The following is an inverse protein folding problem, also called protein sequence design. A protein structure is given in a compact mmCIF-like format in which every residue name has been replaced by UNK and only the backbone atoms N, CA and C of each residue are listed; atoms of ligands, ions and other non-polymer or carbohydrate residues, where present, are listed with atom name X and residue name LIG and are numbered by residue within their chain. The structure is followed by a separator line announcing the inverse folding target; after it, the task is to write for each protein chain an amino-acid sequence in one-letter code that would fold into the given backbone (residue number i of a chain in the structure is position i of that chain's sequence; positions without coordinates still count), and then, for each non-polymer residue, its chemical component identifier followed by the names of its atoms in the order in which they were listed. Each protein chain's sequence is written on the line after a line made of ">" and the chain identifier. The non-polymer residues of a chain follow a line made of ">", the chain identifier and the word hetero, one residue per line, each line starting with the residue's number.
data_IF_799570988157
#
_entry.id   IF_799570988157
#
_cell.length_a   1.000
_cell.length_b   1.000
_cell.length_c   1.000
_cell.angle_alpha   90.00
_cell.angle_beta   90.00
_cell.angle_gamma   90.00
#
_symmetry.space_group_name_H-M   'P 1'
#
loop_
_entity.id
_entity.type
_entity.pdbx_description
1 polymer ?
#
# COMPACT_ATOMS: atom_id res chain seq x y z
N UNK A 1 -11.91 -17.52 -20.17
CA UNK A 1 -11.92 -17.54 -22.01
C UNK A 1 -10.09 -17.42 -21.47
N UNK A 2 -8.98 -18.94 -21.62
CA UNK A 2 -7.79 -19.05 -21.79
C UNK A 2 -7.12 -18.45 -22.83
N UNK A 3 -6.28 -17.44 -22.76
CA UNK A 3 -5.75 -17.00 -23.54
C UNK A 3 -4.89 -17.20 -23.80
N UNK A 4 -4.09 -16.92 -25.57
CA UNK A 4 -3.51 -17.66 -26.36
C UNK A 4 -2.11 -17.96 -25.93
N UNK A 5 -1.43 -19.31 -25.53
CA UNK A 5 -0.34 -19.22 -25.45
C UNK A 5 0.92 -18.24 -26.18
N UNK A 6 0.01 -17.82 -27.26
CA UNK A 6 1.51 -16.98 -28.36
C UNK A 6 1.27 -15.68 -27.63
N UNK A 7 -0.02 -15.14 -27.54
CA UNK A 7 -0.38 -13.98 -26.92
C UNK A 7 0.49 -13.49 -25.21
N UNK A 8 0.26 -14.85 -24.52
CA UNK A 8 1.30 -14.59 -23.00
C UNK A 8 2.90 -14.76 -23.23
N UNK A 9 3.28 -15.20 -24.37
CA UNK A 9 4.73 -15.38 -24.86
C UNK A 9 5.10 -14.12 -25.05
N UNK A 10 4.07 -13.14 -26.20
CA UNK A 10 4.54 -11.83 -26.64
C UNK A 10 4.91 -11.00 -25.09
N UNK A 11 3.80 -11.05 -24.66
CA UNK A 11 3.44 -10.38 -23.35
C UNK A 11 4.83 -10.26 -22.28
N UNK A 12 5.17 -11.32 -21.96
CA UNK A 12 6.05 -11.44 -21.29
C UNK A 12 7.59 -11.04 -21.72
N UNK A 13 8.10 -11.18 -22.76
CA UNK A 13 8.92 -10.83 -23.79
C UNK A 13 8.97 -9.81 -23.56
N UNK A 14 7.70 -8.90 -23.86
CA UNK A 14 7.73 -7.20 -24.02
C UNK A 14 8.14 -6.37 -22.49
N UNK A 15 7.96 -7.49 -21.18
CA UNK A 15 7.93 -7.13 -19.68
C UNK A 15 9.61 -7.46 -19.17
N UNK A 16 10.20 -8.05 -19.89
CA UNK A 16 11.61 -8.47 -19.32
C UNK A 16 12.37 -7.21 -19.29
N UNK A 17 13.22 -6.92 -18.47
CA UNK A 17 14.00 -6.01 -17.83
C UNK A 17 15.81 -6.57 -18.95
N UNK A 18 16.32 -5.76 -18.94
CA UNK A 18 17.82 -5.62 -19.18
C UNK A 18 18.61 -6.69 -18.56
N UNK A 19 18.00 -7.59 -17.59
CA UNK A 19 18.84 -9.06 -17.09
C UNK A 19 17.63 -9.98 -17.62
N UNK A 20 16.71 -9.84 -17.98
CA UNK A 20 15.44 -10.55 -19.04
C UNK A 20 15.14 -11.43 -18.02
N UNK A 21 14.69 -10.19 -16.69
CA UNK A 21 14.00 -10.81 -15.64
C UNK A 21 12.12 -9.61 -15.64
N UNK A 22 11.13 -11.07 -15.27
CA UNK A 22 9.76 -9.94 -15.18
C UNK A 22 10.09 -9.34 -13.51
N UNK A 23 9.94 -7.97 -13.45
CA UNK A 23 9.82 -7.61 -12.16
C UNK A 23 8.97 -7.98 -11.01
N UNK A 24 9.25 -8.56 -9.79
CA UNK A 24 8.07 -9.13 -8.93
C UNK A 24 6.69 -7.87 -8.61
N UNK A 25 6.22 -8.21 -8.60
CA UNK A 25 4.48 -7.74 -8.09
C UNK A 25 4.90 -6.64 -7.41
N UNK A 26 5.44 -6.37 -5.79
CA UNK A 26 5.83 -5.63 -5.08
C UNK A 26 6.52 -4.43 -5.88
N UNK A 27 7.47 -4.90 -6.58
CA UNK A 27 8.61 -4.09 -7.54
C UNK A 27 7.82 -3.22 -8.42
N UNK A 28 6.64 -4.27 -9.27
CA UNK A 28 5.85 -3.77 -10.65
C UNK A 28 4.81 -2.65 -10.24
N UNK A 29 4.28 -2.99 -9.07
CA UNK A 29 2.93 -2.52 -8.74
C UNK A 29 2.60 -2.20 -7.20
N UNK A 30 3.58 -1.89 -6.82
CA UNK A 30 3.91 -1.42 -4.49
C UNK A 30 2.35 -0.69 -4.23
N UNK A 31 1.88 0.16 -5.14
CA UNK A 31 0.23 0.77 -4.41
C UNK A 31 -0.53 0.01 -4.52
N UNK A 32 -0.46 -1.25 -5.13
CA UNK A 32 -1.42 -2.26 -4.52
C UNK A 32 -1.09 -3.33 -3.65
N UNK A 33 -1.41 -3.45 -2.33
CA UNK A 33 -1.33 -3.99 -1.23
C UNK A 33 -1.67 -5.67 -1.57
N UNK A 34 -0.72 -6.26 -0.81
CA UNK A 34 -1.06 -7.69 -0.78
C UNK A 34 -2.65 -8.10 -0.61
N UNK A 35 -3.60 -9.35 -0.59
CA UNK A 35 -4.79 -9.72 -0.77
C UNK A 35 -5.76 -8.73 -1.42
N UNK A 36 -5.44 -7.35 -1.83
CA UNK A 36 -6.13 -6.51 -2.39
C UNK A 36 -6.75 -6.89 -3.69
N UNK A 37 -8.04 -6.66 -3.60
CA UNK A 37 -9.00 -6.85 -5.01
C UNK A 37 -8.24 -6.21 -6.63
N UNK A 38 -7.04 -5.80 -6.31
CA UNK A 38 -6.46 -5.15 -7.29
C UNK A 38 -5.72 -6.52 -8.17
N UNK A 39 -5.32 -7.36 -7.29
CA UNK A 39 -4.63 -8.32 -7.87
C UNK A 39 -5.60 -9.43 -8.14
N UNK A 40 -6.81 -9.75 -7.81
CA UNK A 40 -7.94 -9.92 -8.77
C UNK A 40 -8.81 -9.88 -9.75
N UNK A 41 -8.09 -8.79 -9.93
CA UNK A 41 -9.76 -7.44 -11.23
C UNK A 41 -7.79 -6.74 -12.01
N UNK A 42 -7.74 -6.89 -12.96
CA UNK A 42 -7.52 -5.35 -13.65
C UNK A 42 -5.78 -5.65 -13.76
N UNK A 43 -5.42 -4.43 -13.55
CA UNK A 43 -3.49 -4.66 -14.53
C UNK A 43 -2.60 -5.29 -12.96
N UNK A 44 -3.29 -5.79 -11.82
CA UNK A 44 -2.39 -6.42 -11.00
C UNK A 44 -2.74 -7.82 -11.25
N UNK A 45 -3.74 -7.78 -11.24
CA UNK A 45 -4.03 -9.95 -11.74
C UNK A 45 -3.16 -10.15 -12.98
N UNK A 46 -3.22 -8.82 -13.84
CA UNK A 46 -2.99 -9.73 -15.50
C UNK A 46 -1.15 -9.56 -14.83
N UNK A 47 -0.74 -8.52 -14.26
CA UNK A 47 1.33 -8.66 -13.70
C UNK A 47 1.08 -9.78 -13.35
N UNK A 48 0.75 -10.21 -11.59
CA UNK A 48 0.96 -11.26 -11.09
C UNK A 48 1.00 -12.58 -12.15
N UNK A 49 -0.37 -12.80 -12.98
CA UNK A 49 -0.40 -14.17 -13.97
C UNK A 49 0.95 -14.32 -14.82
N UNK A 50 1.09 -12.60 -15.41
CA UNK A 50 2.59 -13.12 -16.16
C UNK A 50 3.87 -13.23 -15.49
N UNK A 51 3.73 -13.10 -13.79
CA UNK A 51 4.88 -12.95 -13.24
C UNK A 51 5.20 -14.57 -13.18
N UNK A 52 4.17 -14.60 -12.47
CA UNK A 52 3.53 -16.56 -12.39
C UNK A 52 3.95 -17.53 -13.47
N UNK A 53 3.53 -17.06 -14.56
CA UNK A 53 4.28 -18.10 -15.93
C UNK A 53 5.36 -17.49 -16.38
N UNK A 54 5.94 -16.48 -16.22
CA UNK A 54 7.52 -16.30 -16.46
C UNK A 54 8.73 -17.17 -15.40
N UNK A 55 8.04 -16.92 -13.99
CA UNK A 55 8.95 -17.49 -13.03
C UNK A 55 9.08 -19.28 -13.33
N UNK A 56 7.61 -19.86 -13.22
CA UNK A 56 7.63 -21.23 -13.94
C UNK A 56 8.67 -21.59 -14.91
N UNK A 57 8.34 -20.99 -15.71
CA UNK A 57 10.02 -21.33 -16.72
C UNK A 57 11.26 -21.42 -16.51
N UNK A 58 11.76 -20.08 -15.28
CA UNK A 58 12.90 -20.38 -14.36
C UNK A 58 13.60 -21.32 -13.59
N UNK A 59 15.26 -21.58 -13.82
CA UNK A 59 15.11 -22.93 -13.08
C UNK A 59 14.88 -22.54 -11.39
N UNK A 60 14.88 -23.71 -11.11
CA UNK A 60 14.32 -24.13 -9.43
C UNK A 60 15.14 -23.53 -8.71
N UNK A 61 16.68 -23.75 -8.50
CA UNK A 61 17.68 -24.08 -8.12
C UNK A 61 17.56 -22.77 -7.42
N UNK A 62 17.71 -23.05 -5.70
CA UNK A 62 17.91 -21.82 -5.03
C UNK A 62 19.03 -20.59 -5.15
N UNK A 63 19.75 -20.95 -5.23
CA UNK A 63 20.32 -20.02 -6.00
C UNK A 63 20.29 -19.40 -7.22
N UNK A 64 19.66 -19.29 -7.97
CA UNK A 64 19.17 -18.96 -9.49
C UNK A 64 17.93 -17.84 -8.93
N UNK A 65 17.19 -18.51 -8.09
CA UNK A 65 16.00 -17.95 -7.28
C UNK A 65 16.64 -16.81 -6.45
N UNK A 66 17.68 -16.86 -5.71
CA UNK A 66 18.13 -15.94 -4.75
C UNK A 66 18.69 -14.84 -5.88
N UNK A 67 19.50 -15.17 -6.95
CA UNK A 67 20.14 -14.26 -7.92
C UNK A 67 19.49 -13.51 -8.20
N UNK A 68 17.91 -13.95 -8.74
CA UNK A 68 16.96 -13.27 -9.37
C UNK A 68 16.18 -12.07 -8.06
N UNK A 69 15.87 -12.91 -6.59
CA UNK A 69 15.42 -11.98 -6.07
C UNK A 69 16.12 -10.62 -5.47
N UNK A 70 17.74 -11.22 -5.52
CA UNK A 70 18.78 -9.91 -5.15
C UNK A 70 18.60 -8.83 -6.64
N UNK A 71 18.30 -9.42 -8.07
CA UNK A 71 18.35 -7.70 -8.58
C UNK A 71 17.37 -7.07 -8.81
N UNK A 72 16.13 -7.59 -8.01
CA UNK A 72 14.85 -6.58 -7.92
C UNK A 72 14.74 -5.61 -6.06
N UNK A 73 14.11 -4.96 -5.83
CA UNK A 73 13.51 -4.07 -4.47
C UNK A 73 13.39 -5.28 -3.60
N UNK A 74 13.60 -5.43 -2.60
CA UNK A 74 13.12 -6.18 -1.27
C UNK A 74 11.31 -6.27 -1.25
N UNK A 75 11.06 -7.17 -1.14
CA UNK A 75 9.77 -7.37 -0.84
C UNK A 75 9.51 -6.45 0.20
N UNK A 76 8.05 -6.37 0.57
CA UNK A 76 7.42 -5.79 1.92
C UNK A 76 6.85 -6.72 2.53
N UNK A 77 7.37 -7.16 4.07
CA UNK A 77 6.78 -8.04 4.92
C UNK A 77 5.51 -9.18 4.54
N UNK A 78 4.48 -8.37 4.02
CA UNK A 78 3.59 -8.91 4.22
C UNK A 78 4.01 -10.28 2.61
N UNK A 79 4.84 -9.75 1.67
CA UNK A 79 5.15 -10.40 0.46
C UNK A 79 6.16 -11.82 1.04
N UNK A 80 6.42 -11.89 2.07
CA UNK A 80 7.31 -12.83 2.80
C UNK A 80 7.59 -14.16 2.22
N UNK A 81 5.82 -14.65 2.33
CA UNK A 81 5.69 -15.89 1.98
C UNK A 81 6.15 -16.10 0.80
N UNK A 82 5.58 -14.99 -0.30
CA UNK A 82 5.74 -15.44 -1.74
C UNK A 82 7.11 -14.99 -2.08
N UNK A 83 8.00 -14.96 -1.39
CA UNK A 83 9.39 -15.06 -1.33
C UNK A 83 9.95 -16.08 -1.49
N UNK A 84 9.44 -16.79 0.12
CA UNK A 84 10.04 -17.79 0.31
C UNK A 84 9.37 -19.47 -0.47
N UNK A 85 8.45 -19.11 -1.20
CA UNK A 85 7.94 -19.90 -2.42
C UNK A 85 8.86 -19.72 -3.45
N UNK A 86 9.42 -18.33 -4.07
CA UNK A 86 10.27 -18.13 -5.12
C UNK A 86 11.59 -19.21 -4.58
N UNK A 87 11.99 -18.92 -3.25
CA UNK A 87 13.23 -19.74 -3.17
C UNK A 87 13.29 -21.45 -2.99
N UNK A 88 12.23 -21.69 -2.60
CA UNK A 88 12.02 -23.01 -2.26
C UNK A 88 10.37 -23.56 -3.12
N UNK A 89 10.44 -23.71 -4.46
CA UNK A 89 9.34 -24.09 -5.09
C UNK A 89 8.67 -25.44 -4.91
N UNK A 90 10.00 -26.38 -4.16
CA UNK A 90 9.19 -27.75 -4.09
C UNK A 90 8.78 -28.42 -2.73
N UNK A 91 8.81 -26.80 -1.85
CA UNK A 91 7.71 -27.31 -0.50
C UNK A 91 6.61 -26.78 -0.59
N UNK A 92 5.37 -27.53 -0.51
CA UNK A 92 4.08 -27.10 -0.55
C UNK A 92 4.27 -26.92 0.99
N UNK A 93 4.03 -25.17 1.34
CA UNK A 93 3.72 -24.72 2.01
C UNK A 93 2.75 -24.29 2.67
N UNK A 94 1.43 -25.12 1.51
CA UNK A 94 0.27 -25.02 1.96
C UNK A 94 0.51 -26.42 3.20
N UNK A 95 0.58 -26.14 3.90
CA UNK A 95 0.21 -27.09 5.19
C UNK A 95 -0.95 -27.93 5.18
N UNK A 96 -0.16 -29.14 5.78
CA UNK A 96 -1.19 -30.21 5.81
C UNK A 96 -1.81 -29.29 7.17
N UNK A 97 -3.20 -29.31 6.41
CA UNK A 97 -3.95 -28.78 7.84
C UNK A 97 -4.72 -30.42 7.90
N UNK A 98 -4.16 -31.07 8.76
CA UNK A 98 -4.64 -32.56 9.47
C UNK A 98 -6.50 -31.66 9.46
N UNK A 99 -7.39 -32.04 9.12
CA UNK A 99 -8.82 -31.99 8.68
C UNK A 99 -9.37 -32.69 10.20
N UNK A 100 -8.54 -32.61 11.24
CA UNK A 100 -8.94 -33.41 12.75
C UNK A 100 -9.42 -31.92 13.72
N UNK A 101 -11.25 -31.72 13.91
CA UNK A 101 -11.77 -30.84 14.94
C UNK A 101 -11.44 -29.23 16.03
N UNK A 102 -12.04 -28.95 15.58
CA UNK A 102 -12.70 -27.32 16.10
C UNK A 102 -11.65 -27.02 17.00
N UNK A 103 -11.12 -25.65 15.76
CA UNK A 103 -10.51 -24.88 16.35
C UNK A 103 -10.87 -23.57 15.67
N UNK A 104 -11.93 -22.86 16.26
CA UNK A 104 -12.63 -21.88 15.84
C UNK A 104 -12.05 -20.62 16.02
N UNK A 105 -10.47 -20.78 15.81
CA UNK A 105 -9.33 -19.66 15.72
C UNK A 105 -8.18 -19.82 14.77
N UNK A 106 -8.26 -20.31 13.93
CA UNK A 106 -7.74 -20.69 12.48
C UNK A 106 -7.66 -18.97 11.52
N UNK A 107 -7.06 -18.48 12.60
CA UNK A 107 -7.02 -16.85 11.75
C UNK A 107 -4.87 -16.70 12.07
N UNK A 108 -4.49 -17.69 11.61
CA UNK A 108 -2.86 -18.05 11.50
C UNK A 108 -2.22 -17.31 10.61
N UNK A 109 -2.24 -16.06 10.90
CA UNK A 109 -1.35 -14.89 10.97
C UNK A 109 0.23 -15.03 10.96
N UNK A 110 0.80 -15.05 9.56
CA UNK A 110 1.94 -15.20 9.67
C UNK A 110 2.84 -14.37 11.10
N UNK A 111 2.85 -14.55 12.14
CA UNK A 111 3.32 -13.61 13.03
C UNK A 111 4.66 -13.02 12.80
N UNK A 112 4.83 -11.81 13.35
CA UNK A 112 5.99 -11.33 13.18
C UNK A 112 7.49 -11.76 13.33
N UNK A 113 7.22 -12.81 14.81
CA UNK A 113 8.64 -13.19 15.19
C UNK A 113 8.50 -15.03 14.54
N UNK A 114 8.11 -15.05 13.05
CA UNK A 114 8.56 -16.34 12.63
C UNK A 114 10.06 -16.23 12.05
N UNK A 115 10.89 -17.57 12.67
CA UNK A 115 12.36 -17.49 12.01
C UNK A 115 12.64 -17.30 10.88
N UNK A 116 12.02 -17.77 10.12
CA UNK A 116 12.27 -17.98 8.31
C UNK A 116 12.19 -16.40 8.11
N UNK A 117 11.48 -15.78 8.53
CA UNK A 117 11.05 -13.95 8.23
C UNK A 117 11.65 -13.52 8.73
N UNK A 118 12.73 -13.35 9.81
CA UNK A 118 13.59 -12.77 10.22
C UNK A 118 14.84 -13.56 9.49
N UNK A 119 14.90 -14.41 9.36
CA UNK A 119 16.05 -15.15 7.94
C UNK A 119 16.22 -14.09 6.26
N UNK A 120 14.95 -14.14 6.05
CA UNK A 120 14.65 -12.97 5.05
C UNK A 120 14.93 -11.94 5.31
N UNK A 121 14.94 -11.03 6.24
CA UNK A 121 14.83 -9.88 6.16
C UNK A 121 16.42 -9.85 6.60
N UNK A 122 16.85 -10.04 7.10
CA UNK A 122 18.65 -10.37 7.51
C UNK A 122 19.46 -10.80 5.98
N UNK A 123 18.86 -11.20 5.11
CA UNK A 123 19.30 -11.58 4.14
C UNK A 123 18.91 -10.92 3.14
N UNK A 124 18.23 -9.47 3.39
CA UNK A 124 17.72 -8.44 2.51
C UNK A 124 16.73 -8.61 1.80
N UNK A 125 15.94 -10.01 1.69
CA UNK A 125 14.95 -10.54 0.45
C UNK A 125 13.64 -9.80 0.76
N UNK A 126 13.27 -9.40 2.28
CA UNK A 126 12.40 -8.62 2.76
C UNK A 126 12.54 -7.63 3.19
N UNK A 127 11.80 -6.46 3.61
CA UNK A 127 11.84 -4.99 4.20
C UNK A 127 10.76 -4.52 4.57
N UNK A 128 11.13 -3.40 5.67
CA UNK A 128 10.10 -2.56 6.06
C UNK A 128 9.67 -1.71 5.25
N UNK A 129 8.33 -0.84 5.21
CA UNK A 129 7.99 0.38 4.33
C UNK A 129 8.68 -0.03 2.74
N UNK A 130 9.12 -1.09 2.12
CA UNK A 130 9.40 -1.43 0.89
C UNK A 130 8.75 -0.94 -0.02
N UNK A 131 7.46 -1.17 0.03
CA UNK A 131 6.60 -0.93 -0.84
C UNK A 131 6.92 0.49 -1.16
N UNK A 132 6.41 1.31 -0.60
CA UNK A 132 6.82 3.04 -0.88
C UNK A 132 8.25 3.53 -1.53
N UNK A 133 9.50 2.84 -1.02
CA UNK A 133 10.99 2.78 -1.68
C UNK A 133 10.69 2.20 -3.22
N UNK A 134 10.02 1.06 -3.23
CA UNK A 134 9.76 0.69 -5.21
C UNK A 134 9.35 1.59 -5.83
N UNK A 135 7.72 2.09 -5.01
CA UNK A 135 7.53 3.55 -5.47
C UNK A 135 7.84 4.84 -5.84
N UNK A 136 8.62 4.91 -5.09
CA UNK A 136 9.29 6.15 -5.26
C UNK A 136 10.50 5.74 -6.49
N UNK A 137 11.28 4.96 -6.66
CA UNK A 137 11.98 4.31 -7.62
C UNK A 137 11.30 4.09 -8.79
N UNK A 138 10.18 3.86 -8.86
CA UNK A 138 9.52 3.52 -10.56
C UNK A 138 9.11 5.12 -10.86
N UNK A 139 8.54 6.08 -10.32
CA UNK A 139 8.23 7.44 -10.47
C UNK A 139 9.91 7.99 -10.36
N UNK A 140 10.08 8.11 -9.55
CA UNK A 140 12.11 8.76 -10.10
C UNK A 140 11.46 10.16 -9.29
N UNK A 141 11.83 11.37 -9.67
CA UNK A 141 11.83 12.56 -9.25
C UNK A 141 10.47 13.69 -9.60
N UNK A 142 9.47 12.70 -10.38
CA UNK A 142 8.52 13.86 -10.73
C UNK A 142 7.34 12.47 -10.82
N UNK A 143 6.37 12.07 -9.80
CA UNK A 143 5.63 10.83 -10.08
C UNK A 143 4.40 11.73 -10.54
N UNK A 144 3.40 11.11 -11.25
CA UNK A 144 2.03 11.48 -12.30
C UNK A 144 1.71 12.38 -11.36
N UNK A 145 0.69 13.03 -11.30
CA UNK A 145 -0.64 13.85 -10.52
C UNK A 145 -1.19 13.07 -9.95
N UNK A 146 -1.58 12.71 -9.05
CA UNK A 146 -3.02 11.84 -8.66
C UNK A 146 -3.96 12.52 -9.37
N UNK A 147 -4.64 13.16 -9.61
CA UNK A 147 -5.80 14.44 -10.18
C UNK A 147 -5.47 13.64 -11.81
N UNK A 148 -4.31 13.65 -12.54
CA UNK A 148 -4.20 13.47 -13.46
C UNK A 148 -4.81 11.70 -13.66
N UNK A 149 -4.69 11.13 -12.87
CA UNK A 149 -5.43 9.36 -13.04
C UNK A 149 -6.85 9.68 -13.62
N UNK A 150 -6.74 8.21 -14.52
CA UNK A 150 -8.44 8.14 -15.25
C UNK A 150 -9.48 7.38 -14.17
N UNK A 151 -8.80 6.41 -13.87
CA UNK A 151 -9.42 5.40 -12.91
C UNK A 151 -10.38 5.98 -11.60
N UNK A 152 -10.09 7.23 -11.23
CA UNK A 152 -11.40 8.12 -10.34
C UNK A 152 -12.34 8.76 -10.81
N UNK A 153 -12.14 9.28 -12.28
CA UNK A 153 -13.09 10.28 -12.89
C UNK A 153 -12.78 11.64 -12.28
N UNK A 154 -11.14 11.81 -11.80
CA UNK A 154 -10.93 13.21 -11.48
C UNK A 154 -11.26 13.78 -9.84
N UNK A 155 -11.98 12.32 -9.42
CA UNK A 155 -12.81 13.04 -7.97
C UNK A 155 -11.31 12.40 -6.82
N UNK A 156 -10.88 13.52 -5.73
CA UNK A 156 -10.27 13.23 -4.67
C UNK A 156 -11.03 12.66 -3.92
N UNK A 157 -12.35 11.85 -3.80
CA UNK A 157 -12.88 11.02 -2.40
C UNK A 157 -12.38 10.07 -3.10
N UNK A 158 -12.91 9.25 -4.57
CA UNK A 158 -12.36 7.89 -5.39
C UNK A 158 -11.12 7.61 -4.90
N UNK A 159 -10.16 8.54 -5.28
CA UNK A 159 -8.87 8.68 -5.21
C UNK A 159 -7.75 8.62 -4.18
N UNK A 160 -9.06 8.97 -2.57
CA UNK A 160 -8.46 8.61 -1.61
C UNK A 160 -9.06 7.31 -0.85
N UNK A 161 -10.47 7.11 -1.12
CA UNK A 161 -10.73 5.38 -1.10
C UNK A 161 -10.50 4.49 -1.46
N UNK A 162 -10.20 4.19 -2.57
CA UNK A 162 -9.61 3.03 -4.16
C UNK A 162 -7.78 3.08 -4.04
N UNK A 163 -7.43 4.41 -3.43
CA UNK A 163 -6.03 4.37 -3.92
C UNK A 163 -5.34 4.92 -2.39
N UNK A 164 -5.68 4.66 -1.64
CA UNK A 164 -4.86 5.55 -0.21
C UNK A 164 -3.63 5.49 0.03
N UNK A 165 -3.43 3.90 -0.52
CA UNK A 165 -1.92 3.67 -0.69
C UNK A 165 -1.03 4.52 -1.12
N UNK A 166 -1.16 4.72 -2.70
CA UNK A 166 -0.64 5.60 -3.51
C UNK A 166 -0.43 6.78 -3.42
N UNK A 167 -1.80 7.47 -2.98
CA UNK A 167 -2.03 8.70 -2.02
C UNK A 167 -1.14 9.08 -1.56
N UNK A 168 -0.51 8.20 -0.43
CA UNK A 168 -0.11 8.14 1.15
C UNK A 168 1.46 8.00 0.39
N UNK A 169 2.05 7.24 -0.57
CA UNK A 169 3.38 7.32 -1.12
C UNK A 169 3.52 8.85 -1.58
N UNK A 170 2.35 9.32 -2.67
CA UNK A 170 2.65 10.72 -3.30
C UNK A 170 2.82 11.34 -2.15
N UNK A 171 1.86 11.83 -1.10
CA UNK A 171 1.62 12.87 -0.64
C UNK A 171 3.16 12.34 1.00
N UNK A 172 3.97 11.97 1.48
CA UNK A 172 4.98 11.59 2.03
C UNK A 172 6.15 12.13 0.59
N UNK A 173 6.34 11.61 -0.66
CA UNK A 173 7.20 12.38 -1.56
C UNK A 173 6.98 13.58 -1.80
N UNK A 174 6.03 14.61 -1.60
CA UNK A 174 5.73 16.16 -1.71
C UNK A 174 5.97 16.68 -0.44
N UNK A 175 5.53 16.39 0.68
CA UNK A 175 6.06 16.76 2.46
C UNK A 175 7.77 16.67 2.43
N UNK A 176 8.46 15.99 1.63
CA UNK A 176 9.69 15.57 1.56
C UNK A 176 10.34 16.89 0.81
N UNK A 177 9.60 17.09 -0.09
CA UNK A 177 10.18 18.10 -1.10
C UNK A 177 9.46 19.68 -1.05
N UNK A 178 8.66 19.74 0.18
CA UNK A 178 8.23 21.27 0.29
C UNK A 178 9.22 22.18 0.57
N UNK A 179 10.18 21.49 1.46
CA UNK A 179 11.24 22.68 1.65
C UNK A 179 12.27 23.42 0.45
N UNK A 180 12.34 22.37 -0.27
CA UNK A 180 13.67 22.43 -1.34
C UNK A 180 13.22 22.88 -2.68
N UNK A 181 11.72 23.51 -2.51
CA UNK A 181 11.40 24.22 -4.12
C UNK A 181 10.80 22.90 -5.21
N UNK A 182 11.40 21.72 -4.90
CA UNK A 182 10.63 20.61 -6.02
C UNK A 182 9.69 20.53 -6.20
N UNK A 183 8.90 20.48 -5.29
CA UNK A 183 7.47 20.08 -5.33
C UNK A 183 6.37 21.34 -5.98
N UNK A 184 7.49 22.54 -5.87
CA UNK A 184 6.55 23.76 -6.59
C UNK A 184 7.16 23.94 -8.32
N UNK A 185 8.02 23.23 -8.57
CA UNK A 185 8.28 22.81 -9.54
C UNK A 185 7.83 22.17 -10.43
N UNK A 186 7.82 21.16 -9.46
CA UNK A 186 6.70 19.81 -10.14
C UNK A 186 5.32 20.32 -10.03
N UNK A 187 4.84 21.23 -9.69
CA UNK A 187 3.14 21.45 -9.66
C UNK A 187 3.23 22.35 -10.86
N UNK A 188 3.99 23.09 -11.20
CA UNK A 188 4.32 24.01 -12.36
C UNK A 188 4.47 22.97 -13.71
N UNK A 189 4.65 21.72 -13.49
CA UNK A 189 4.99 21.06 -14.87
C UNK A 189 3.97 19.78 -15.05
N UNK A 190 2.89 20.05 -14.07
CA UNK A 190 1.80 19.20 -13.77
C UNK A 190 0.61 19.61 -14.56
N UNK A 191 0.00 18.91 -15.39
CA UNK A 191 -1.75 19.12 -15.74
C UNK A 191 -2.36 19.92 -13.95
N UNK A 192 -3.19 21.08 -13.94
CA UNK A 192 -3.97 21.77 -13.41
C UNK A 192 -4.50 21.05 -12.68
N UNK A 193 -4.81 20.85 -11.31
CA UNK A 193 -5.58 20.33 -10.55
C UNK A 193 -7.15 20.67 -10.51
N UNK A 194 -8.43 19.81 -10.60
CA UNK A 194 -9.50 20.12 -10.77
C UNK A 194 -9.84 21.07 -9.67
N UNK A 195 -11.27 21.62 -9.47
CA UNK A 195 -11.75 22.47 -8.74
C UNK A 195 -12.05 21.76 -7.19
N UNK A 196 -12.20 20.16 -7.20
CA UNK A 196 -12.68 19.83 -5.92
C UNK A 196 -11.03 19.24 -5.32
N UNK A 197 -10.16 19.25 -6.13
CA UNK A 197 -8.79 18.81 -5.05
C UNK A 197 -8.06 20.22 -4.47
N UNK A 198 -8.74 21.42 -4.90
CA UNK A 198 -7.93 22.64 -4.18
C UNK A 198 -7.81 22.78 -2.86
N UNK A 199 -8.47 22.21 -1.79
CA UNK A 199 -8.00 21.97 -0.57
C UNK A 199 -6.48 20.87 -0.08
N UNK A 200 -6.95 19.94 -1.43
CA UNK A 200 -5.50 19.17 -1.71
C UNK A 200 -4.16 19.47 -1.48
N UNK A 201 -4.37 20.50 -3.08
CA UNK A 201 -3.27 21.24 -3.76
C UNK A 201 -3.24 21.86 -1.99
N UNK A 202 -3.67 23.04 -1.45
CA UNK A 202 -3.20 23.84 -0.48
C UNK A 202 -3.13 23.23 0.54
N UNK A 203 -2.97 22.30 1.07
CA UNK A 203 -2.61 21.41 2.08
C UNK A 203 -1.28 20.62 1.95
N UNK A 204 -0.99 20.15 0.49
CA UNK A 204 -0.24 20.01 0.08
C UNK A 204 1.18 20.74 -0.13
N UNK A 205 0.86 21.88 -0.65
CA UNK A 205 1.67 23.61 -0.60
C UNK A 205 2.31 23.54 0.71
N UNK A 206 1.22 23.75 1.46
CA UNK A 206 1.83 25.12 2.77
C UNK A 206 2.20 24.08 4.20
N UNK A 207 1.77 22.43 3.94
CA UNK A 207 1.99 21.36 5.15
C UNK A 207 1.15 22.06 5.82
N UNK A 208 0.05 22.77 5.77
CA UNK A 208 -0.64 23.03 7.06
C UNK A 208 -2.24 22.36 6.47
N UNK A 209 -2.85 22.00 7.66
CA UNK A 209 -4.15 21.60 7.77
C UNK A 209 -5.32 23.05 6.60
N UNK A 210 -6.23 23.15 5.72
CA UNK A 210 -7.02 24.39 5.71
C UNK A 210 -8.16 24.25 6.44
N UNK A 211 -8.98 25.37 6.32
CA UNK A 211 -10.31 25.24 7.21
C UNK A 211 -11.43 24.15 6.10
N UNK A 212 -10.74 23.87 5.11
CA UNK A 212 -11.64 22.51 4.07
C UNK A 212 -11.98 21.37 5.34
N UNK A 213 -10.51 21.27 6.28
CA UNK A 213 -10.73 19.63 6.72
C UNK A 213 -11.38 20.11 7.54
N UNK A 214 -11.64 21.36 8.98
CA UNK A 214 -12.67 20.80 9.83
C UNK A 214 -14.11 21.09 9.09
N UNK A 215 -14.23 21.51 8.20
CA UNK A 215 -15.90 21.14 7.33
C UNK A 215 -15.83 19.67 7.10
N UNK A 216 -14.88 18.83 6.32
CA UNK A 216 -14.96 17.67 5.92
C UNK A 216 -14.93 16.79 7.52
N UNK A 217 -14.23 17.09 8.74
CA UNK A 217 -14.63 16.45 9.63
C UNK A 217 -15.61 16.38 10.18
N UNK A 218 -16.45 17.53 10.20
CA UNK A 218 -18.08 17.77 10.47
C UNK A 218 -18.87 17.27 9.82
N UNK A 219 -18.67 16.76 8.57
CA UNK A 219 -19.69 15.94 7.50
C UNK A 219 -19.32 14.41 7.31
N UNK A 220 -20.63 13.65 7.70
CA UNK A 220 -20.28 12.40 7.98
C UNK A 220 -19.85 11.76 6.69
N UNK A 221 -20.09 11.86 5.59
CA UNK A 221 -19.73 11.56 4.19
C UNK A 221 -18.03 12.24 3.52
N UNK A 222 -17.39 12.87 4.37
CA UNK A 222 -16.26 13.50 3.57
C UNK A 222 -15.19 12.85 4.81
N UNK A 223 -15.00 11.57 5.38
CA UNK A 223 -14.01 10.96 5.87
C UNK A 223 -12.89 11.11 4.69
N UNK A 224 -13.05 10.53 3.75
CA UNK A 224 -12.34 10.60 2.70
C UNK A 224 -11.55 11.75 1.77
N UNK A 225 -12.01 12.51 1.71
CA UNK A 225 -11.94 14.48 1.76
C UNK A 225 -10.72 14.84 2.84
N UNK A 226 -11.08 14.45 4.34
CA UNK A 226 -10.32 14.62 5.53
C UNK A 226 -9.44 13.81 5.06
N UNK A 227 -9.07 12.61 5.18
CA UNK A 227 -7.96 11.62 5.23
C UNK A 227 -6.88 12.40 4.28
N UNK A 228 -7.31 12.49 2.94
CA UNK A 228 -6.60 13.26 1.70
C UNK A 228 -5.66 14.06 2.15
N UNK A 229 -6.39 15.45 2.63
CA UNK A 229 -6.15 17.13 2.93
C UNK A 229 -4.99 16.28 4.56
N UNK A 230 -5.24 15.13 5.08
CA UNK A 230 -4.18 15.15 6.57
C UNK A 230 -2.97 14.91 5.46
N UNK A 231 -3.32 13.51 4.72
CA UNK A 231 -2.23 12.71 3.99
C UNK A 231 -1.21 14.05 3.07
N UNK A 232 -2.06 15.14 2.74
CA UNK A 232 -1.39 16.09 1.65
C UNK A 232 -0.58 17.45 2.62
N UNK A 233 -1.64 17.73 3.78
CA UNK A 233 -0.82 17.98 4.98
C UNK A 233 0.96 17.78 5.78
N UNK A 234 0.61 16.54 5.80
CA UNK A 234 1.87 16.12 7.01
C UNK A 234 2.45 14.88 6.16
N UNK A 235 2.02 14.22 5.06
CA UNK A 235 2.37 13.13 4.37
C UNK A 235 1.79 11.58 4.96
N UNK A 236 1.62 11.73 6.11
CA UNK A 236 1.06 10.83 6.82
C UNK A 236 -0.77 11.36 7.40
N UNK A 237 -1.47 10.77 7.33
CA UNK A 237 -2.98 10.64 8.05
C UNK A 237 -2.69 11.09 9.79
N UNK A 238 -3.29 11.92 9.93
CA UNK A 238 -3.72 12.55 11.41
C UNK A 238 -4.40 11.19 12.41
N UNK A 239 -3.98 10.93 13.18
CA UNK A 239 -5.22 9.79 14.29
C UNK A 239 -6.08 10.53 14.67
N UNK A 240 -7.32 9.86 14.55
CA UNK A 240 -8.37 10.72 14.41
C UNK A 240 -8.71 11.18 16.33
N UNK A 241 -8.01 10.98 17.22
CA UNK A 241 -8.05 11.58 18.49
C UNK A 241 -7.50 12.66 18.61
N UNK A 242 -6.14 12.67 17.55
CA UNK A 242 -5.28 14.29 17.39
C UNK A 242 -6.27 14.98 16.51
N UNK A 243 -7.29 14.67 16.23
CA UNK A 243 -8.14 15.82 15.51
C UNK A 243 -9.43 16.17 16.42
N UNK A 244 -9.61 15.36 17.26
CA UNK A 244 -11.02 15.39 18.36
C UNK A 244 -11.72 14.73 17.98
N UNK A 245 -11.89 13.63 16.77
CA UNK A 245 -12.78 12.61 16.16
C UNK A 245 -13.13 11.41 17.44
N UNK A 246 -14.43 11.21 17.89
CA UNK A 246 -14.33 10.46 19.05
C UNK A 246 -14.26 9.07 18.42
N UNK A 247 -13.59 7.91 19.16
CA UNK A 247 -13.85 6.62 19.17
C UNK A 247 -15.74 5.80 18.54
N UNK A 248 -16.05 6.59 19.44
CA UNK A 248 -17.94 6.23 18.74
C UNK A 248 -18.40 6.89 17.48
N UNK A 249 -17.95 7.60 16.62
CA UNK A 249 -17.99 7.76 15.10
C UNK A 249 -17.61 6.93 14.62
N UNK A 250 -16.24 6.02 14.50
CA UNK A 250 -16.46 4.94 14.04
C UNK A 250 -17.08 3.84 13.85
N UNK A 251 -17.76 3.09 12.45
CA UNK A 251 -18.93 2.36 12.23
C UNK A 251 -18.61 1.19 11.56
N UNK A 252 -17.63 0.91 11.13
CA UNK A 252 -16.54 -0.51 10.67
C UNK A 252 -17.53 -0.16 9.13
N UNK A 253 -17.68 1.19 8.36
CA UNK A 253 -18.55 1.28 7.62
C UNK A 253 -17.67 0.86 6.03
N UNK A 254 -17.51 1.02 4.94
CA UNK A 254 -16.74 0.19 3.88
C UNK A 254 -17.22 0.83 2.19
N UNK A 255 -17.44 2.54 2.55
CA UNK A 255 -17.96 2.96 1.39
C UNK A 255 -17.77 4.27 1.07
N UNK A 256 -18.05 4.87 -0.20
CA UNK A 256 -18.24 6.19 -0.32
C UNK A 256 -18.13 6.97 0.36
N UNK A 257 -19.03 7.55 1.61
CA UNK A 257 -19.33 7.89 2.32
C UNK A 257 -19.52 7.48 3.71
N UNK A 258 -18.32 7.74 3.74
CA UNK A 258 -17.63 7.43 5.36
C UNK A 258 -17.25 8.58 6.11
N UNK A 259 -17.59 8.10 7.67
CA UNK A 259 -16.70 9.35 8.73
C UNK A 259 -15.15 9.12 8.13
N UNK A 260 -14.55 10.21 9.05
CA UNK A 260 -13.16 10.08 9.25
C UNK A 260 -12.18 8.64 9.78
N UNK A 261 -13.17 8.54 10.54
CA UNK A 261 -12.93 7.38 12.15
C UNK A 261 -12.64 5.90 10.47
N UNK A 262 -13.64 5.96 9.91
CA UNK A 262 -13.73 4.65 8.89
C UNK A 262 -12.33 4.86 7.78
N UNK A 263 -12.19 5.86 7.38
CA UNK A 263 -11.53 6.13 6.56
C UNK A 263 -9.93 6.40 6.65
N UNK A 264 -9.44 6.48 8.31
CA UNK A 264 -8.65 6.21 9.33
C UNK A 264 -8.17 4.72 9.16
N UNK A 265 -8.94 4.17 9.50
CA UNK A 265 -8.70 2.47 10.08
C UNK A 265 -8.15 2.03 8.45
N UNK A 266 -9.45 2.10 7.43
CA UNK A 266 -9.15 1.77 6.03
C UNK A 266 -7.63 1.99 5.41
N UNK A 267 -7.14 3.01 5.54
CA UNK A 267 -5.99 3.84 5.55
C UNK A 267 -4.88 2.99 5.83
N UNK A 268 -5.11 2.78 7.47
CA UNK A 268 -4.19 2.06 8.16
C UNK A 268 -3.97 0.74 7.51
N UNK A 269 -5.05 0.36 7.26
CA UNK A 269 -4.82 -1.47 7.09
C UNK A 269 -4.27 -1.57 5.59
N UNK A 270 -4.63 -0.72 4.73
CA UNK A 270 -3.99 -0.42 3.19
C UNK A 270 -2.79 -0.32 2.98
N UNK A 271 -2.26 0.92 4.15
CA UNK A 271 -0.82 1.27 4.01
C UNK A 271 0.19 1.09 4.83
N UNK A 272 0.24 0.18 5.73
CA UNK A 272 1.49 -0.42 6.44
C UNK A 272 1.38 -1.59 5.93
N UNK A 273 2.72 -2.26 6.12
CA UNK A 273 2.98 -3.80 5.40
C UNK A 273 3.57 -4.70 6.80
N UNK A 274 3.74 -4.21 7.77
CA UNK A 274 4.58 -4.71 9.45
C UNK A 274 4.09 -3.63 10.44
N UNK A 275 3.88 -4.35 11.79
CA UNK A 275 3.67 -3.91 12.59
C UNK A 275 4.41 -3.14 13.28
N UNK A 276 5.73 -3.31 13.06
CA UNK A 276 6.79 -2.11 13.67
C UNK A 276 6.64 -0.45 13.00
N UNK A 277 6.41 -0.80 11.56
CA UNK A 277 6.09 0.73 10.89
C UNK A 277 4.85 1.09 11.79
N UNK A 278 3.74 0.68 11.86
CA UNK A 278 2.44 1.03 12.39
C UNK A 278 2.63 1.66 13.57
N UNK A 279 3.38 0.87 14.67
CA UNK A 279 3.88 1.06 16.33
C UNK A 279 4.61 2.09 15.56
N UNK A 280 5.29 2.03 15.35
CA UNK A 280 6.26 3.93 14.75
C UNK A 280 5.44 4.87 14.53
N UNK A 281 4.07 4.64 13.44
CA UNK A 281 3.13 5.41 13.35
C UNK A 281 2.33 5.99 14.78
N UNK A 282 1.51 5.12 15.90
CA UNK A 282 1.55 5.33 16.45
C UNK A 282 1.96 5.80 17.42
N UNK A 283 3.06 6.15 18.43
CA UNK A 283 4.08 6.06 18.77
C UNK A 283 4.26 7.70 18.53
N UNK A 284 4.40 8.26 16.90
CA UNK A 284 4.51 9.67 16.32
C UNK A 284 3.12 10.20 16.70
N UNK A 285 1.95 9.38 16.68
CA UNK A 285 0.78 10.24 17.06
C UNK A 285 0.42 10.73 18.48
N UNK A 286 1.16 10.59 19.20
CA UNK A 286 0.72 10.87 20.53
C UNK A 286 0.26 9.92 21.21
N UNK A 287 -0.30 9.96 22.94
CA UNK A 287 -1.23 8.88 23.56
C UNK A 287 -2.52 8.35 22.63
N UNK A 288 -2.86 7.18 22.43
CA UNK A 288 -3.84 6.69 22.16
C UNK A 288 -4.73 6.23 23.44
N UNK A 289 -6.18 7.17 23.05
CA UNK A 289 -6.74 6.95 24.40
C UNK A 289 -7.63 6.02 24.30
N UNK A 290 -8.06 5.24 25.41
CA UNK A 290 -8.39 3.92 25.71
C UNK A 290 -9.36 3.17 24.62
N UNK A 291 -10.87 4.41 24.27
CA UNK A 291 -12.01 3.90 23.46
C UNK A 291 -11.06 3.70 22.15
N UNK A 292 -10.27 4.08 21.97
CA UNK A 292 -9.16 4.02 20.50
C UNK A 292 -8.23 2.89 20.74
N UNK A 293 -7.82 2.41 21.33
CA UNK A 293 -6.62 1.23 21.77
C UNK A 293 -8.12 -0.28 21.19
N UNK A 294 -9.24 -0.26 21.88
CA UNK A 294 -10.34 -1.24 22.00
C UNK A 294 -10.46 -1.29 19.71
N UNK A 295 -10.43 -0.37 18.96
CA UNK A 295 -10.75 -0.40 17.93
C UNK A 295 -9.60 -0.60 17.02
N UNK A 296 -8.41 -0.39 17.83
CA UNK A 296 -6.87 -0.58 17.13
C UNK A 296 -7.28 -2.01 17.31
N UNK A 297 -7.12 -2.66 18.48
CA UNK A 297 -6.62 -3.82 18.77
C UNK A 297 -7.73 -4.93 18.00
N UNK A 298 -9.24 -4.56 18.07
CA UNK A 298 -9.97 -5.11 17.03
C UNK A 298 -10.03 -5.20 15.65
N UNK A 299 -9.62 -3.96 15.29
CA UNK A 299 -10.10 -4.13 13.45
C UNK A 299 -8.43 -3.96 12.95
N UNK A 300 -7.04 -3.65 13.70
CA UNK A 300 -5.80 -3.41 13.14
C UNK A 300 -5.08 -4.48 13.77
N UNK A 301 -5.50 -5.07 14.52
CA UNK A 301 -4.66 -7.18 14.72
C UNK A 301 -4.61 -7.60 13.42
N UNK A 302 -5.16 -7.80 12.38
CA UNK A 302 -5.00 -7.86 11.02
C UNK A 302 -3.86 -7.37 10.20
N UNK A 303 -3.61 -6.11 10.74
CA UNK A 303 -1.94 -5.70 10.15
C UNK A 303 -1.06 -6.66 10.64
N UNK A 304 -0.69 -7.53 9.77
CA UNK A 304 -0.31 -8.69 10.12
C UNK A 304 1.07 -8.64 9.21
#
# INVERSE_FOLDING_TARGET
>A
MVADPAWWRQQIAESLDAHGDIAPPWARCPEIPLGSIGWRMGYGEHWLTLWYTWLSEQPTARADRLAYLRRHPPAPRTWAEHVARVLEPSVDRDRDVDEDEDNENDDDALDADEPWVRELIADGLVQHDAARLAWARLHGAAPPAPWAQRWHDGSLLRCACHGARELTFFTRWGAARRKDRRLASWLAAVPPAPAGWSAFVEALTTGSCPRALARALAAPAQGWAALAITLAADGLARAPWRLGVPASSFRDEHGDDVGYADAWCWWAFECFDDRPTWRGYLDASGPVPADWLEIIARELAALR
#
